data_IF_676813245175
#
_entry.id   IF_676813245175
#
_cell.length_a   1.000
_cell.length_b   1.000
_cell.length_c   1.000
_cell.angle_alpha   90.00
_cell.angle_beta   90.00
_cell.angle_gamma   90.00
#
_symmetry.space_group_name_H-M   'P 1'
#
loop_
_entity.id
_entity.type
_entity.pdbx_description
1 polymer ?
#
# COMPACT_ATOMS: atom_id res chain seq x y z
N UNK A 1 0.71 -13.50 15.15
CA UNK A 1 0.74 -12.22 14.92
C UNK A 1 2.33 -12.23 14.97
N UNK A 2 2.35 -11.31 13.73
CA UNK A 2 3.42 -11.03 13.71
C UNK A 2 4.53 -10.85 14.27
N UNK A 3 6.06 -11.06 14.91
CA UNK A 3 7.30 -10.48 16.18
C UNK A 3 7.12 -9.03 16.64
N UNK A 4 6.76 -8.33 15.79
CA UNK A 4 6.83 -6.53 15.81
C UNK A 4 5.39 -5.75 16.27
N UNK A 5 4.45 -6.68 16.11
CA UNK A 5 2.67 -5.92 17.10
C UNK A 5 2.35 -5.14 15.84
N UNK A 6 2.91 -5.26 14.30
CA UNK A 6 2.02 -4.41 13.64
C UNK A 6 1.07 -5.71 12.91
N UNK A 7 0.07 -4.71 12.02
CA UNK A 7 -1.33 -5.39 11.25
C UNK A 7 -0.53 -5.84 10.07
N UNK A 8 -0.27 -7.26 9.68
CA UNK A 8 -0.31 -7.23 8.22
C UNK A 8 -1.05 -8.07 7.78
N UNK A 9 -2.09 -7.28 6.70
CA UNK A 9 -3.37 -8.66 5.75
C UNK A 9 -2.72 -9.54 5.36
N UNK A 10 -3.57 -10.71 5.95
CA UNK A 10 -3.52 -11.41 5.54
C UNK A 10 -3.08 -11.97 3.80
N UNK A 11 -3.83 -11.34 3.07
CA UNK A 11 -4.01 -11.47 1.57
C UNK A 11 -2.93 -10.37 1.10
N UNK A 12 -2.43 -9.14 1.58
CA UNK A 12 -1.62 -8.20 1.19
C UNK A 12 -0.37 -8.14 1.92
N UNK A 13 0.41 -8.99 1.60
CA UNK A 13 2.03 -8.53 2.44
C UNK A 13 2.78 -7.20 1.87
N UNK A 14 3.79 -6.48 2.67
CA UNK A 14 4.14 -5.78 2.24
C UNK A 14 2.96 -4.45 3.45
N UNK A 15 2.10 -4.29 3.17
CA UNK A 15 1.28 -3.75 4.12
C UNK A 15 1.92 -3.64 5.67
N UNK A 16 2.17 -2.93 6.55
CA UNK A 16 2.65 -3.04 7.92
C UNK A 16 2.28 -1.48 8.74
N UNK A 17 1.16 -1.42 9.29
CA UNK A 17 0.33 -0.71 10.42
C UNK A 17 0.86 -0.91 11.64
N UNK A 18 1.20 -0.65 12.54
CA UNK A 18 1.08 -0.96 14.14
C UNK A 18 0.14 -0.85 14.69
N UNK A 19 -0.26 -2.02 15.06
CA UNK A 19 -1.56 -2.67 15.64
C UNK A 19 -2.42 -1.40 16.79
N UNK A 20 -1.21 -1.24 17.33
CA UNK A 20 -1.64 0.54 18.61
C UNK A 20 -2.13 1.25 17.66
N UNK A 21 -1.72 1.65 16.71
CA UNK A 21 -2.35 2.78 15.82
C UNK A 21 -3.57 2.52 15.09
N UNK A 22 -3.81 1.24 14.47
CA UNK A 22 -5.01 0.97 13.71
C UNK A 22 -6.54 0.68 14.79
N UNK A 23 -5.91 0.15 15.95
CA UNK A 23 -6.66 0.06 17.09
C UNK A 23 -7.92 1.80 16.86
N UNK A 24 -7.39 2.40 16.78
CA UNK A 24 -7.48 4.19 16.89
C UNK A 24 -8.12 4.62 15.84
N UNK A 25 -8.23 3.65 14.66
CA UNK A 25 -8.79 4.15 13.27
C UNK A 25 -7.71 4.92 12.76
N UNK A 26 -5.89 4.26 12.41
CA UNK A 26 -4.91 5.08 11.91
C UNK A 26 -5.23 6.19 10.81
N UNK A 27 -4.21 6.96 11.76
CA UNK A 27 -4.70 8.42 10.26
C UNK A 27 -4.07 7.86 9.01
N UNK A 28 -5.28 8.84 8.87
CA UNK A 28 -5.21 8.89 7.00
C UNK A 28 -4.39 9.43 6.32
N UNK A 29 -3.71 10.93 7.14
CA UNK A 29 -2.57 11.77 6.74
C UNK A 29 -1.03 10.57 6.59
N UNK A 30 -1.39 9.45 7.54
CA UNK A 30 0.26 8.83 7.63
C UNK A 30 0.17 7.70 7.07
N UNK A 31 -0.83 7.30 6.83
CA UNK A 31 -1.23 5.89 6.35
C UNK A 31 -2.34 6.35 4.45
N UNK A 32 -2.13 7.07 3.58
CA UNK A 32 -2.63 7.34 2.78
C UNK A 32 -3.33 6.40 1.78
N UNK A 33 -2.23 5.20 1.97
CA UNK A 33 -2.57 4.32 0.80
C UNK A 33 -3.51 3.13 1.50
N UNK A 34 -3.50 3.08 2.90
CA UNK A 34 -4.16 2.34 3.42
C UNK A 34 -5.56 2.74 3.61
N UNK A 35 -5.62 4.14 3.53
CA UNK A 35 -6.74 4.89 3.72
C UNK A 35 -7.70 4.71 2.65
N UNK A 36 -6.83 5.15 1.58
CA UNK A 36 -7.55 5.13 -0.17
C UNK A 36 -8.07 3.51 -0.18
N UNK A 37 -7.40 2.61 0.14
CA UNK A 37 -8.11 1.29 0.21
C UNK A 37 -8.96 0.80 1.03
N UNK A 38 -9.11 1.35 1.85
CA UNK A 38 -9.89 1.09 3.17
C UNK A 38 -11.07 2.05 2.68
N UNK A 39 -11.22 3.33 1.60
CA UNK A 39 -12.28 3.53 1.82
C UNK A 39 -13.58 3.73 0.53
N UNK A 40 -12.28 3.65 -0.79
CA UNK A 40 -12.47 3.69 -2.04
C UNK A 40 -12.22 2.33 -2.86
N UNK A 41 -11.40 1.38 -1.87
CA UNK A 41 -10.65 0.12 -2.63
C UNK A 41 -9.54 0.61 -3.56
N UNK A 42 -9.63 -0.62 -4.65
CA UNK A 42 -8.41 -0.83 -5.74
C UNK A 42 -8.72 0.71 -6.47
N UNK A 43 -10.08 1.10 -6.88
CA UNK A 43 -10.42 2.31 -8.11
C UNK A 43 -9.76 3.48 -7.48
N UNK A 44 -9.64 3.65 -6.24
CA UNK A 44 -9.41 5.02 -5.36
C UNK A 44 -7.87 5.33 -4.97
N UNK A 45 -7.12 3.96 -5.03
CA UNK A 45 -5.86 3.54 -5.01
C UNK A 45 -5.17 4.03 -6.20
N UNK A 46 -5.67 3.36 -7.20
CA UNK A 46 -5.41 3.60 -8.63
C UNK A 46 -5.58 5.30 -9.03
N UNK A 47 -6.60 6.12 -8.77
CA UNK A 47 -6.63 7.28 -8.80
C UNK A 47 -5.55 7.92 -7.75
N UNK A 48 -5.32 7.70 -6.90
CA UNK A 48 -4.38 8.25 -5.91
C UNK A 48 -3.54 8.14 -6.75
N UNK A 49 -2.66 6.94 -7.16
CA UNK A 49 -1.31 6.11 -7.66
C UNK A 49 -1.37 7.38 -9.06
N UNK A 50 -2.35 7.80 -9.76
CA UNK A 50 -2.54 8.68 -11.07
C UNK A 50 -1.78 10.17 -10.79
N UNK A 51 -2.79 10.30 -9.23
CA UNK A 51 -3.03 11.89 -9.73
C UNK A 51 -1.83 12.24 -8.94
N UNK A 52 -1.52 11.56 -7.66
CA UNK A 52 -0.41 12.15 -6.54
C UNK A 52 1.01 11.60 -7.30
N UNK A 53 0.76 10.62 -7.70
CA UNK A 53 2.30 9.95 -7.93
C UNK A 53 3.10 9.44 -9.30
N UNK A 54 2.08 9.86 -10.36
CA UNK A 54 2.17 9.94 -11.68
C UNK A 54 2.37 8.55 -12.14
N UNK A 55 1.67 7.31 -11.18
CA UNK A 55 1.65 5.98 -11.52
C UNK A 55 0.92 5.97 -13.06
N UNK A 56 1.25 5.17 -14.36
CA UNK A 56 0.87 4.38 -15.66
C UNK A 56 0.25 2.90 -15.38
N UNK A 57 -0.48 2.67 -15.39
CA UNK A 57 -1.42 1.50 -15.23
C UNK A 57 -0.98 0.87 -16.57
N UNK A 58 -0.86 -0.33 -16.52
CA UNK A 58 -0.57 -1.19 -17.57
C UNK A 58 -1.58 -1.23 -18.26
N UNK A 59 -1.59 -1.91 -19.42
CA UNK A 59 -2.85 -2.19 -20.29
C UNK A 59 -4.32 -2.99 -19.68
N UNK A 60 -3.37 -4.32 -19.22
CA UNK A 60 -3.35 -5.38 -18.07
C UNK A 60 -3.38 -5.87 -17.46
N UNK A 61 -4.04 -6.57 -16.45
CA UNK A 61 -3.30 -6.58 -15.02
C UNK A 61 -4.22 -8.43 -15.15
N UNK A 62 -3.88 -9.58 -14.12
CA UNK A 62 -4.48 -10.64 -13.97
C UNK A 62 -5.28 -10.61 -13.02
N UNK A 63 -5.39 -9.65 -12.42
CA UNK A 63 -6.06 -9.47 -10.82
C UNK A 63 -6.36 -8.32 -10.21
N UNK A 64 -7.16 -8.05 -9.67
CA UNK A 64 -7.35 -6.49 -8.73
C UNK A 64 -5.47 -7.02 -7.79
N UNK A 65 -4.99 -7.96 -7.59
CA UNK A 65 -3.99 -8.13 -6.36
C UNK A 65 -2.62 -7.49 -6.84
N UNK A 66 -2.58 -8.20 -8.64
CA UNK A 66 -1.54 -7.61 -9.32
C UNK A 66 -1.83 -6.34 -9.49
N UNK A 67 -2.69 -5.52 -10.09
CA UNK A 67 -2.23 -3.72 -10.41
C UNK A 67 -2.07 -3.16 -8.44
N UNK A 68 -2.92 -3.92 -7.48
CA UNK A 68 -2.33 -3.70 -6.25
C UNK A 68 -0.96 -3.79 -5.87
N UNK A 69 0.09 -4.53 -6.09
CA UNK A 69 0.92 -4.89 -5.90
C UNK A 69 1.97 -3.97 -6.84
N UNK A 70 1.94 -3.99 -8.62
CA UNK A 70 2.09 -3.26 -9.48
C UNK A 70 2.64 -1.49 -8.46
N UNK A 71 1.44 -1.22 -8.01
CA UNK A 71 1.15 0.25 -7.63
C UNK A 71 2.19 0.00 -6.35
N UNK A 72 2.23 -0.27 -5.78
CA UNK A 72 2.97 -0.59 -4.46
C UNK A 72 4.51 -0.45 -4.79
N UNK A 73 5.08 -1.38 -5.87
CA UNK A 73 6.34 -1.60 -6.42
C UNK A 73 6.67 -0.39 -7.11
N UNK A 74 5.57 0.69 -7.45
CA UNK A 74 6.53 1.78 -8.45
C UNK A 74 6.37 2.78 -7.22
N UNK A 75 5.35 2.95 -6.39
CA UNK A 75 5.65 4.01 -5.15
C UNK A 75 7.19 3.34 -4.15
N UNK A 76 7.67 2.42 -4.13
CA UNK A 76 9.00 1.72 -3.23
C UNK A 76 9.40 1.91 -3.92
N UNK A 77 9.60 1.16 -5.40
CA UNK A 77 11.28 0.99 -5.84
C UNK A 77 11.59 2.11 -6.56
N UNK A 78 10.37 2.64 -7.39
CA UNK A 78 10.88 3.19 -8.99
C UNK A 78 10.62 5.23 -8.22
N UNK A 79 9.97 4.96 -7.28
CA UNK A 79 9.84 6.97 -7.08
C UNK A 79 10.78 6.59 -5.57
N UNK A 80 11.03 5.48 -5.12
CA UNK A 80 11.76 5.32 -3.64
C UNK A 80 11.49 6.35 -2.69
N UNK A 81 9.81 5.98 -2.44
CA UNK A 81 9.38 6.67 -1.41
C UNK A 81 9.51 5.85 -0.14
N UNK A 82 9.51 6.60 1.09
CA UNK A 82 9.59 6.15 2.30
C UNK A 82 7.94 6.25 3.26
N UNK A 83 7.10 5.68 2.38
CA UNK A 83 6.33 5.28 3.02
C UNK A 83 5.30 4.20 4.14
N UNK A 84 5.05 4.89 5.23
CA UNK A 84 5.02 4.10 6.29
C UNK A 84 3.66 3.12 6.08
N UNK A 85 2.93 2.68 5.09
CA UNK A 85 2.05 1.75 4.58
C UNK A 85 2.75 0.82 4.28
N UNK A 86 3.69 1.39 3.48
CA UNK A 86 4.70 0.26 3.03
C UNK A 86 5.68 -0.47 3.27
N UNK A 87 5.96 -1.02 4.31
CA UNK A 87 6.87 -1.90 5.03
C UNK A 87 6.57 -3.43 5.58
N UNK A 88 8.22 -4.06 4.74
CA UNK A 88 9.86 -3.38 4.79
C UNK A 88 9.77 -3.03 3.40
N UNK A 89 10.52 -2.18 3.09
CA UNK A 89 11.14 -1.85 1.86
C UNK A 89 11.39 -3.35 1.12
N UNK A 90 12.29 -3.81 1.64
CA UNK A 90 12.76 -4.96 1.17
C UNK A 90 11.76 -6.12 0.74
N UNK A 91 10.68 -5.62 1.05
CA UNK A 91 9.47 -6.91 0.58
C UNK A 91 9.65 -6.61 -1.00
N UNK A 92 9.22 -5.27 -1.58
CA UNK A 92 9.60 -4.94 -2.46
C UNK A 92 10.89 -4.73 -3.78
N UNK A 93 12.07 -5.16 -3.24
CA UNK A 93 13.15 -5.61 -3.57
C UNK A 93 13.23 -6.90 -4.32
N UNK A 94 12.64 -8.19 -4.44
CA UNK A 94 12.61 -8.83 -4.85
C UNK A 94 11.43 -10.16 -4.96
#
# INVERSE_FOLDING_TARGET
>A
MPLYGNFIPQSCPGFSIPLRELVHGADPGKYPIFNSLKSEGIGGFVELAVKEYGYKPREEYVEKCDLCYDIRNYLVLELGLDLADLKPVNHYKY
#
